data_IF_050571938889
#
_entry.id   IF_050571938889
#
_cell.length_a   1.000
_cell.length_b   1.000
_cell.length_c   1.000
_cell.angle_alpha   90.00
_cell.angle_beta   90.00
_cell.angle_gamma   90.00
#
_symmetry.space_group_name_H-M   'P 1'
#
loop_
_entity.id
_entity.type
_entity.pdbx_description
1 polymer ?
#
# COMPACT_ATOMS: atom_id res chain seq x y z
N UNK A 1 -13.55 4.56 -64.91
CA UNK A 1 -11.97 4.44 -64.89
C UNK A 1 -11.78 5.98 -63.56
N UNK A 2 -10.81 5.67 -62.50
CA UNK A 2 -10.48 6.18 -61.37
C UNK A 2 -11.43 6.66 -60.43
N UNK A 3 -11.28 6.46 -59.26
CA UNK A 3 -11.91 7.07 -57.92
C UNK A 3 -12.04 6.17 -56.72
N UNK A 4 -10.25 5.17 -56.51
CA UNK A 4 -10.13 4.42 -55.53
C UNK A 4 -9.21 4.25 -55.03
N UNK A 5 -8.38 5.38 -54.55
CA UNK A 5 -7.51 5.31 -53.53
C UNK A 5 -7.13 6.79 -52.87
N UNK A 6 -7.85 6.78 -51.36
CA UNK A 6 -7.28 8.34 -51.21
C UNK A 6 -8.25 8.13 -49.67
N UNK A 7 -8.56 7.19 -48.78
CA UNK A 7 -8.94 7.38 -47.54
C UNK A 7 -7.89 6.44 -46.56
N UNK A 8 -7.45 5.49 -46.79
CA UNK A 8 -6.81 4.32 -46.17
C UNK A 8 -5.55 5.49 -45.85
N UNK A 9 -4.76 6.15 -46.58
CA UNK A 9 -3.58 6.15 -46.11
C UNK A 9 -3.50 7.74 -45.47
N UNK A 10 -4.29 8.80 -45.23
CA UNK A 10 -4.58 9.35 -43.88
C UNK A 10 -4.64 9.32 -42.30
N UNK A 11 -5.58 8.16 -42.31
CA UNK A 11 -6.15 7.84 -41.34
C UNK A 11 -4.73 6.99 -40.63
N UNK A 12 -3.82 6.51 -41.28
CA UNK A 12 -2.59 6.33 -40.36
C UNK A 12 -1.48 7.13 -40.35
N UNK A 13 -1.64 8.32 -40.49
CA UNK A 13 -0.94 9.39 -40.16
C UNK A 13 -0.98 10.54 -39.03
N UNK A 14 -2.59 10.50 -38.89
CA UNK A 14 -2.81 10.78 -37.36
C UNK A 14 -2.30 9.70 -36.54
N UNK A 15 -2.49 8.66 -36.35
CA UNK A 15 -2.13 7.92 -35.40
C UNK A 15 -0.57 7.98 -34.77
N UNK A 16 0.49 9.15 -35.78
CA UNK A 16 1.47 8.60 -35.06
C UNK A 16 2.15 10.13 -34.55
N UNK A 17 0.84 11.10 -34.67
CA UNK A 17 1.25 12.70 -33.61
C UNK A 17 0.57 12.63 -32.18
N UNK A 18 -0.07 11.32 -32.11
CA UNK A 18 -0.44 11.57 -30.71
C UNK A 18 0.31 10.64 -29.83
N UNK A 19 1.42 10.09 -30.49
CA UNK A 19 2.67 9.09 -29.42
C UNK A 19 3.62 10.24 -29.16
N UNK A 20 3.43 11.59 -29.52
CA UNK A 20 4.98 12.24 -29.38
C UNK A 20 4.39 13.82 -28.46
N UNK A 21 3.36 13.66 -27.75
CA UNK A 21 3.29 14.91 -26.59
C UNK A 21 1.91 14.64 -25.71
N UNK A 22 1.63 12.60 -25.61
CA UNK A 22 1.61 12.43 -24.19
C UNK A 22 3.16 12.34 -23.33
N UNK A 23 3.88 13.35 -22.90
CA UNK A 23 4.12 13.36 -21.77
C UNK A 23 3.05 13.59 -20.36
N UNK A 24 3.03 12.16 -20.22
CA UNK A 24 2.20 11.73 -19.07
C UNK A 24 2.32 12.91 -18.29
N UNK A 25 2.14 14.15 -17.85
CA UNK A 25 2.03 14.96 -16.86
C UNK A 25 1.11 13.99 -16.00
N UNK A 26 1.79 13.17 -14.89
CA UNK A 26 1.38 12.62 -13.78
C UNK A 26 0.21 14.07 -13.19
N UNK A 27 -0.70 13.98 -13.12
CA UNK A 27 -1.71 14.55 -12.37
C UNK A 27 -1.46 14.33 -10.77
N UNK A 28 -0.77 15.58 -10.23
CA UNK A 28 -0.52 15.54 -8.78
C UNK A 28 -1.73 14.73 -8.14
N UNK A 29 -2.37 14.77 -8.83
CA UNK A 29 -4.09 13.90 -7.67
C UNK A 29 -3.69 12.72 -7.85
N UNK A 30 -2.99 12.28 -8.76
CA UNK A 30 -2.55 10.44 -9.12
C UNK A 30 -1.62 10.05 -7.64
N UNK A 31 -0.98 10.80 -7.41
CA UNK A 31 0.44 11.05 -6.47
C UNK A 31 -0.49 10.78 -4.75
N UNK A 32 -1.25 11.60 -5.06
CA UNK A 32 -2.02 12.01 -3.51
C UNK A 32 -3.10 10.68 -3.50
N UNK A 33 -3.54 10.06 -4.16
CA UNK A 33 -4.74 9.13 -3.86
C UNK A 33 -3.63 7.75 -3.92
N UNK A 34 -2.27 7.47 -4.37
CA UNK A 34 -1.24 6.08 -3.97
C UNK A 34 -0.86 6.19 -2.75
N UNK A 35 -0.72 7.61 -2.44
CA UNK A 35 -0.28 8.01 -0.71
C UNK A 35 -1.38 7.80 -0.10
N UNK A 36 -2.50 7.99 -0.13
CA UNK A 36 -3.98 8.13 0.62
C UNK A 36 -4.41 6.00 1.22
N UNK A 37 -3.67 5.61 -0.52
CA UNK A 37 -4.22 3.65 -0.30
C UNK A 37 -3.12 2.98 0.63
N UNK A 38 -1.38 4.07 0.52
CA UNK A 38 -0.54 3.31 1.06
C UNK A 38 -0.86 3.32 2.56
N UNK A 39 -1.73 4.93 2.96
CA UNK A 39 -2.00 5.22 4.57
C UNK A 39 -3.29 4.02 4.79
N UNK A 40 -4.13 4.01 4.09
CA UNK A 40 -4.95 3.28 4.48
C UNK A 40 -4.45 1.59 4.23
N UNK A 41 -3.92 0.77 3.78
CA UNK A 41 -3.25 -0.49 4.37
C UNK A 41 -2.98 -0.33 5.79
N UNK A 42 -2.21 0.40 5.68
CA UNK A 42 -1.34 0.60 7.05
C UNK A 42 -2.35 0.70 7.95
N UNK A 43 -3.75 1.55 8.06
CA UNK A 43 -4.51 1.61 8.99
C UNK A 43 -5.56 0.15 9.50
N UNK A 44 -5.46 -0.62 7.94
CA UNK A 44 -6.65 -1.75 8.30
C UNK A 44 -5.47 -2.69 8.33
N UNK A 45 -4.07 -2.91 8.69
CA UNK A 45 -3.06 -3.87 9.31
C UNK A 45 -3.32 -3.35 10.73
N UNK A 46 -3.76 -2.41 11.12
CA UNK A 46 -3.24 -1.97 12.69
C UNK A 46 -4.89 -2.21 13.44
N UNK A 47 -6.29 -1.95 12.48
CA UNK A 47 -7.31 -2.11 13.01
C UNK A 47 -7.01 -4.27 13.14
N UNK A 48 -6.20 -4.61 12.04
CA UNK A 48 -6.70 -6.32 11.63
C UNK A 48 -5.99 -6.53 13.18
N UNK A 49 -4.61 -5.99 13.29
CA UNK A 49 -3.87 -6.21 14.87
C UNK A 49 -4.79 -5.98 16.10
N UNK A 50 -5.54 -4.85 16.44
CA UNK A 50 -6.62 -4.72 17.83
C UNK A 50 -7.17 -5.76 17.63
N UNK A 51 -8.04 -6.66 16.39
CA UNK A 51 -8.89 -7.61 16.59
C UNK A 51 -8.16 -8.90 17.05
N UNK A 52 -7.29 -9.03 16.33
CA UNK A 52 -6.15 -10.05 17.02
C UNK A 52 -5.75 -10.45 18.32
N UNK A 53 -5.61 -9.02 18.61
CA UNK A 53 -5.24 -8.93 20.24
C UNK A 53 -6.42 -8.83 21.35
N UNK A 54 -7.35 -8.94 20.91
CA UNK A 54 -8.74 -8.47 21.63
C UNK A 54 -9.21 -10.16 21.59
N UNK A 55 -9.16 -10.28 20.33
CA UNK A 55 -9.45 -12.09 19.99
C UNK A 55 -8.88 -12.62 20.93
N UNK A 56 -7.52 -12.52 21.30
CA UNK A 56 -6.54 -14.15 21.87
C UNK A 56 -6.60 -13.27 23.22
N UNK A 57 -6.99 -12.85 23.92
CA UNK A 57 -7.20 -11.52 25.42
C UNK A 57 -8.59 -12.34 25.95
N UNK A 58 -9.18 -12.44 24.95
CA UNK A 58 -10.51 -12.80 25.78
C UNK A 58 -10.88 -14.26 24.83
N UNK A 59 -10.37 -15.20 24.42
CA UNK A 59 -10.23 -16.40 23.87
C UNK A 59 -10.71 -16.65 22.91
N UNK A 60 -11.45 -15.89 22.30
CA UNK A 60 -12.27 -15.80 21.07
C UNK A 60 -11.91 -16.24 20.11
N UNK A 61 -10.20 -16.00 20.19
CA UNK A 61 -9.38 -16.56 18.24
C UNK A 61 -8.71 -17.45 18.64
N UNK A 62 -7.89 -18.32 17.51
CA UNK A 62 -7.17 -19.18 18.56
C UNK A 62 -6.35 -18.86 17.49
N UNK A 63 -4.21 -19.14 17.82
CA UNK A 63 -3.79 -18.69 17.34
C UNK A 63 -3.31 -19.30 16.24
N UNK A 64 -3.49 -20.09 15.09
CA UNK A 64 -3.25 -20.54 13.70
C UNK A 64 -4.65 -19.05 13.11
N UNK A 65 -5.89 -18.90 13.50
CA UNK A 65 -6.99 -18.13 12.95
C UNK A 65 -5.69 -16.57 13.14
N UNK A 66 -4.94 -16.60 14.66
CA UNK A 66 -4.40 -14.92 14.53
C UNK A 66 -3.62 -15.51 13.34
N UNK A 67 -2.95 -15.99 13.24
CA UNK A 67 -1.54 -16.15 12.13
C UNK A 67 -1.88 -15.91 10.91
N UNK A 68 -3.00 -16.41 9.94
CA UNK A 68 -3.69 -16.48 9.41
C UNK A 68 -3.89 -15.26 8.82
N UNK A 69 -4.83 -14.48 9.80
CA UNK A 69 -5.31 -12.46 9.85
C UNK A 69 -4.01 -11.46 10.28
N UNK A 70 -2.59 -12.29 10.53
CA UNK A 70 -1.57 -11.53 10.46
C UNK A 70 -0.75 -11.22 9.18
N UNK A 71 -0.82 -12.61 8.90
CA UNK A 71 -0.10 -12.65 6.96
C UNK A 71 -1.40 -11.87 6.00
N UNK A 72 -2.75 -12.66 6.58
CA UNK A 72 -3.49 -11.57 5.75
C UNK A 72 -3.51 -9.94 5.46
N UNK A 73 -3.21 -9.34 6.53
CA UNK A 73 -3.13 -7.99 6.69
C UNK A 73 -1.68 -7.50 6.18
N UNK A 74 -1.06 -8.33 6.66
CA UNK A 74 0.70 -8.36 5.39
C UNK A 74 1.10 -8.00 4.08
N UNK A 75 0.07 -9.20 3.48
CA UNK A 75 -0.14 -9.02 2.14
C UNK A 75 -0.95 -8.11 1.54
N UNK A 76 -1.60 -7.47 2.02
CA UNK A 76 -2.21 -5.51 2.06
C UNK A 76 -1.57 -4.77 2.05
N UNK A 77 -0.48 -4.83 2.59
CA UNK A 77 0.64 -3.81 3.17
C UNK A 77 1.62 -4.17 1.93
N UNK A 78 2.10 -5.46 1.52
CA UNK A 78 2.90 -5.17 0.60
C UNK A 78 2.56 -5.39 -0.85
N UNK A 79 1.44 -5.66 -0.81
CA UNK A 79 0.25 -4.84 -1.78
C UNK A 79 0.35 -3.70 -2.42
N UNK A 80 0.02 -2.94 -0.90
CA UNK A 80 0.30 -1.35 -1.16
C UNK A 80 1.69 -0.97 -1.22
N UNK A 81 2.88 -1.46 -0.99
CA UNK A 81 4.08 -1.02 -0.96
C UNK A 81 4.41 -1.32 -2.47
N UNK A 82 4.45 -2.35 -2.83
CA UNK A 82 4.43 -2.51 -4.42
C UNK A 82 4.37 -1.73 -5.30
N UNK A 83 2.37 -1.39 -5.32
CA UNK A 83 1.95 -0.24 -5.99
C UNK A 83 2.42 0.85 -5.81
N UNK A 84 2.98 1.31 -4.58
CA UNK A 84 3.97 2.56 -4.54
C UNK A 84 5.44 2.62 -5.35
N UNK A 85 6.08 1.71 -4.82
CA UNK A 85 7.48 1.63 -5.90
C UNK A 85 6.84 1.25 -7.26
N UNK A 86 6.36 1.04 -8.01
CA UNK A 86 5.86 1.16 -9.39
C UNK A 86 5.67 1.94 -9.85
N UNK A 87 5.07 2.83 -9.26
CA UNK A 87 4.06 4.34 -9.38
C UNK A 87 5.38 5.31 -9.75
N UNK A 88 4.97 5.86 -10.52
CA UNK A 88 6.23 7.29 -11.10
C UNK A 88 5.48 8.42 -10.16
N UNK A 89 6.47 9.07 -9.17
CA UNK A 89 5.62 10.39 -8.74
C UNK A 89 6.91 11.38 -9.22
N UNK A 90 6.28 12.70 -9.40
CA UNK A 90 6.58 13.82 -9.36
C UNK A 90 8.12 14.20 -8.57
N UNK A 91 9.41 14.75 -9.06
CA UNK A 91 10.06 14.68 -8.56
C UNK A 91 10.12 15.90 -6.93
N UNK A 92 8.92 16.41 -6.48
CA UNK A 92 8.72 17.06 -5.56
C UNK A 92 8.13 16.35 -4.53
N UNK A 93 6.87 14.80 -4.88
CA UNK A 93 6.50 14.31 -4.33
C UNK A 93 7.58 12.79 -3.79
N UNK A 94 8.61 12.77 -4.24
CA UNK A 94 9.73 11.41 -4.65
C UNK A 94 9.99 11.09 -2.37
N UNK A 95 9.91 11.99 -1.85
CA UNK A 95 10.24 11.94 -0.46
C UNK A 95 9.06 11.68 0.34
N UNK A 96 7.88 11.70 -0.47
CA UNK A 96 6.69 11.33 0.63
C UNK A 96 6.70 9.97 0.02
N UNK A 97 6.68 9.51 -0.91
CA UNK A 97 7.01 8.09 -1.11
C UNK A 97 7.75 7.60 -0.88
N UNK A 98 8.87 7.66 -0.40
CA UNK A 98 9.96 7.43 -0.03
C UNK A 98 9.84 6.80 1.78
N UNK A 99 9.18 8.01 2.50
CA UNK A 99 8.11 8.04 3.39
C UNK A 99 7.41 6.46 4.04
N UNK A 100 6.69 7.23 2.47
CA UNK A 100 5.54 5.95 2.29
C UNK A 100 5.71 4.60 2.71
N UNK A 101 6.89 4.48 1.86
CA UNK A 101 7.68 3.02 1.67
C UNK A 101 7.90 2.83 2.98
N UNK A 102 9.14 3.46 3.72
CA UNK A 102 9.50 3.04 5.14
C UNK A 102 8.65 2.93 6.06
N UNK A 103 7.22 3.66 6.20
CA UNK A 103 6.16 3.11 7.30
C UNK A 103 5.76 1.91 7.04
N UNK A 104 5.15 1.71 5.57
CA UNK A 104 4.89 0.28 5.33
C UNK A 104 5.71 -1.33 5.83
N UNK A 105 7.09 -0.71 5.66
CA UNK A 105 8.36 -1.79 5.83
C UNK A 105 8.73 -2.22 7.23
N UNK A 106 8.42 -0.99 7.80
CA UNK A 106 8.12 -1.03 9.83
C UNK A 106 6.67 -1.13 10.04
N UNK A 107 5.79 -1.55 9.49
CA UNK A 107 4.61 -2.42 9.95
C UNK A 107 4.34 -3.70 9.24
N UNK A 108 5.49 -4.05 8.40
CA UNK A 108 5.56 -4.83 7.73
C UNK A 108 6.34 -6.03 8.74
N UNK A 109 6.93 -5.79 8.97
CA UNK A 109 8.42 -6.17 10.53
C UNK A 109 7.45 -6.55 11.36
N UNK A 110 6.63 -5.36 12.26
CA UNK A 110 5.79 -5.72 13.10
C UNK A 110 4.81 -6.98 13.34
N UNK A 111 4.62 -6.99 12.08
CA UNK A 111 3.52 -8.33 11.34
C UNK A 111 4.25 -9.10 11.47
N UNK A 112 6.16 -9.43 11.26
CA UNK A 112 6.67 -10.39 11.68
C UNK A 112 6.95 -10.66 12.89
N UNK A 113 7.12 -10.09 13.75
CA UNK A 113 7.23 -10.00 15.16
C UNK A 113 6.08 -10.55 16.05
N UNK A 114 4.45 -10.03 15.47
CA UNK A 114 3.66 -10.87 15.92
C UNK A 114 3.53 -12.13 16.15
N UNK A 115 3.77 -12.92 14.15
CA UNK A 115 3.63 -13.49 14.44
C UNK A 115 4.80 -14.63 15.15
N UNK A 116 6.06 -14.23 15.37
CA UNK A 116 6.97 -14.54 16.21
C UNK A 116 6.37 -14.84 18.08
N UNK A 117 5.99 -13.54 18.37
CA UNK A 117 5.13 -13.99 19.81
C UNK A 117 3.55 -14.59 20.03
N UNK A 118 2.77 -14.99 18.47
CA UNK A 118 1.97 -15.61 18.25
C UNK A 118 2.16 -17.01 18.99
N UNK A 119 3.30 -17.73 17.97
CA UNK A 119 4.07 -18.79 18.42
C UNK A 119 4.49 -19.02 19.27
N UNK A 120 5.09 -18.18 19.81
CA UNK A 120 5.82 -18.66 21.58
C UNK A 120 4.87 -17.95 22.68
N UNK A 121 3.65 -17.80 22.48
CA UNK A 121 2.33 -17.93 23.31
C UNK A 121 3.36 -16.29 24.46
N UNK A 122 3.49 -15.39 24.20
CA UNK A 122 3.36 -14.18 24.74
C UNK A 122 2.84 -13.32 24.45
N UNK A 123 1.45 -13.18 25.71
CA UNK A 123 0.59 -11.89 25.61
C UNK A 123 0.84 -10.69 25.33
N UNK A 124 1.73 -10.55 26.82
CA UNK A 124 2.12 -9.42 26.83
C UNK A 124 2.89 -8.38 25.60
N UNK A 125 3.84 -9.07 24.85
CA UNK A 125 4.69 -8.59 23.72
C UNK A 125 3.66 -8.34 22.68
N UNK A 126 2.14 -8.57 22.25
CA UNK A 126 1.09 -8.34 21.73
C UNK A 126 0.21 -7.29 21.84
N UNK A 127 -0.10 -6.37 22.65
CA UNK A 127 -0.24 -5.15 23.20
C UNK A 127 1.05 -4.46 23.00
N UNK A 128 2.39 -4.73 22.96
CA UNK A 128 3.13 -3.75 22.94
C UNK A 128 3.75 -3.40 21.22
N UNK A 129 3.23 -4.44 20.69
CA UNK A 129 3.54 -4.93 19.23
C UNK A 129 2.08 -3.93 18.49
N UNK A 130 0.51 -4.07 19.05
CA UNK A 130 -0.36 -3.45 18.66
C UNK A 130 0.15 -1.49 18.78
N UNK A 131 0.39 -1.00 20.02
CA UNK A 131 0.49 0.47 20.17
C UNK A 131 1.63 0.40 19.49
N UNK A 132 3.05 0.13 19.20
CA UNK A 132 3.83 -0.04 17.97
C UNK A 132 3.08 0.78 16.74
N UNK A 133 2.46 -0.21 16.39
CA UNK A 133 1.71 -0.55 15.09
C UNK A 133 0.75 1.08 14.60
N UNK A 134 -0.13 0.97 16.08
CA UNK A 134 -0.98 2.27 16.03
C UNK A 134 -0.15 3.55 15.74
N UNK A 135 1.17 3.64 16.93
CA UNK A 135 1.87 4.69 16.34
C UNK A 135 2.48 4.83 15.17
N UNK A 136 3.06 3.96 14.72
CA UNK A 136 3.41 4.28 13.48
C UNK A 136 2.07 4.96 12.39
N UNK A 137 0.98 4.15 11.75
CA UNK A 137 0.03 4.76 11.76
C UNK A 137 -0.14 5.85 11.74
N UNK A 138 -0.23 6.43 13.16
CA UNK A 138 -0.96 7.78 13.60
C UNK A 138 0.57 8.78 12.86
N UNK A 139 1.69 8.33 12.76
CA UNK A 139 2.60 9.05 12.51
C UNK A 139 2.43 9.39 10.85
N UNK A 140 1.97 8.08 10.28
CA UNK A 140 2.04 7.93 8.66
C UNK A 140 1.04 8.92 8.42
N UNK A 141 0.26 8.82 9.21
CA UNK A 141 -1.01 9.71 8.62
C UNK A 141 -0.99 10.84 8.63
N UNK A 142 -0.35 11.60 9.90
CA UNK A 142 0.31 13.05 9.77
C UNK A 142 1.17 13.38 8.50
N UNK A 143 2.23 12.73 8.22
CA UNK A 143 3.38 13.43 7.56
C UNK A 143 2.66 13.50 5.73
N UNK A 144 1.30 12.25 5.81
CA UNK A 144 0.56 12.35 4.26
C UNK A 144 -0.27 13.27 4.31
N UNK A 145 -0.75 14.01 5.50
CA UNK A 145 -1.92 15.05 5.33
C UNK A 145 -1.57 16.57 4.72
#
# INVERSE_FOLDING_TARGET
>A
MYARIGIATVCVLVLSLLSGCAEQRLHPLDAELFLQRAVAAGVDFAIAMGGIRDGIRHGTLGQDEALALVEEAQERLLAAEKRLKEHRFPEYDEKRKAQAIEKLEVLYEIGEELKTSLRQKSDEDIEALYLRAMQTVSQFAIENR
#
